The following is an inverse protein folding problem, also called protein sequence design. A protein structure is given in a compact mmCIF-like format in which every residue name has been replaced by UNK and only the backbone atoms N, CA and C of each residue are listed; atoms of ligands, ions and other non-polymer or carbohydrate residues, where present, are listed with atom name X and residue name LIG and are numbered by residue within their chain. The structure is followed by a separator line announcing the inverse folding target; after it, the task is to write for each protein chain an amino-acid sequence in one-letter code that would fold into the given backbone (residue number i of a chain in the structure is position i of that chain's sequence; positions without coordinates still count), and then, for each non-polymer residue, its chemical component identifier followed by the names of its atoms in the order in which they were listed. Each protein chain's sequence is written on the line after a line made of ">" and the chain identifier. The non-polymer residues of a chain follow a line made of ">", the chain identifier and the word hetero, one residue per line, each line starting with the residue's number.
data_IF_397152048313
#
_entry.id   IF_397152048313
#
_cell.length_a   1.000
_cell.length_b   1.000
_cell.length_c   1.000
_cell.angle_alpha   90.00
_cell.angle_beta   90.00
_cell.angle_gamma   90.00
#
_symmetry.space_group_name_H-M   'P 1'
#
loop_
_entity.id
_entity.type
_entity.pdbx_description
1 polymer ?
#
# COMPACT_ATOMS: atom_id res chain seq x y z
N UNK A 1 -10.14 -27.34 -5.84
CA UNK A 1 -11.25 -27.45 -4.84
C UNK A 1 -10.89 -26.40 -3.39
N UNK A 2 -12.01 -25.90 -3.18
CA UNK A 2 -11.77 -25.11 -2.01
C UNK A 2 -12.53 -25.43 -0.92
N UNK A 3 -12.16 -25.77 0.69
CA UNK A 3 -12.99 -25.68 1.59
C UNK A 3 -13.52 -24.90 2.16
N UNK A 4 -14.31 -24.46 2.45
CA UNK A 4 -14.86 -23.28 3.81
C UNK A 4 -14.68 -23.95 4.97
N UNK A 5 -14.14 -23.10 5.87
CA UNK A 5 -14.35 -23.34 7.55
C UNK A 5 -14.98 -22.18 8.21
N UNK A 6 -15.78 -22.90 8.94
CA UNK A 6 -16.90 -22.26 9.97
C UNK A 6 -16.24 -20.92 10.50
N UNK A 7 -14.97 -21.85 11.42
CA UNK A 7 -14.25 -20.57 12.24
C UNK A 7 -13.47 -19.99 11.20
N UNK A 8 -12.83 -18.79 11.40
CA UNK A 8 -11.82 -18.42 10.84
C UNK A 8 -9.90 -18.64 12.14
N UNK A 9 -8.91 -19.20 11.68
CA UNK A 9 -7.70 -19.38 12.28
C UNK A 9 -6.99 -18.49 12.07
N UNK A 10 -5.92 -17.87 13.21
CA UNK A 10 -5.23 -16.83 13.59
C UNK A 10 -4.12 -17.48 14.40
N UNK A 11 -3.03 -18.27 13.51
CA UNK A 11 -2.24 -18.73 13.51
C UNK A 11 -0.58 -18.16 13.14
N UNK A 12 0.28 -18.94 13.48
CA UNK A 12 1.73 -18.75 12.94
C UNK A 12 1.52 -20.63 12.89
N UNK A 13 1.80 -21.14 11.45
CA UNK A 13 2.39 -22.41 10.92
C UNK A 13 3.27 -22.64 10.75
N UNK A 14 4.43 -23.45 10.74
CA UNK A 14 5.39 -24.08 10.03
C UNK A 14 5.33 -24.46 8.28
N UNK A 15 5.97 -23.74 7.52
CA UNK A 15 5.81 -24.75 6.38
C UNK A 15 7.16 -24.75 5.75
N UNK A 16 7.08 -25.92 4.92
CA UNK A 16 8.21 -26.45 3.51
C UNK A 16 7.93 -26.04 2.44
N UNK A 17 8.71 -25.38 2.17
CA UNK A 17 9.35 -25.12 0.47
C UNK A 17 9.73 -25.97 -0.53
N UNK A 18 9.22 -25.94 -1.98
CA UNK A 18 9.57 -26.73 -2.80
C UNK A 18 11.23 -25.79 -2.98
N UNK A 19 12.68 -26.91 -3.45
CA UNK A 19 13.97 -26.53 -3.41
C UNK A 19 14.06 -25.71 -4.55
N UNK A 20 13.59 -26.17 -5.25
CA UNK A 20 13.33 -24.53 -6.92
C UNK A 20 12.07 -23.41 -7.11
N UNK A 21 11.16 -23.33 -6.02
CA UNK A 21 10.41 -22.25 -6.12
C UNK A 21 10.80 -21.00 -6.07
N UNK A 22 11.09 -20.49 -7.18
CA UNK A 22 11.26 -19.27 -7.20
C UNK A 22 10.72 -17.44 -6.01
N UNK A 23 9.65 -18.39 -5.80
CA UNK A 23 9.32 -17.09 -4.61
C UNK A 23 10.12 -17.17 -3.52
N UNK A 24 10.86 -18.44 -2.98
CA UNK A 24 11.25 -18.88 -2.18
C UNK A 24 12.76 -18.58 -2.28
N UNK A 25 13.32 -18.20 -3.27
CA UNK A 25 14.34 -18.38 -3.58
C UNK A 25 15.53 -17.83 -2.97
N UNK A 26 16.56 -18.51 -2.38
CA UNK A 26 17.50 -18.06 -1.49
C UNK A 26 17.33 -17.86 0.35
N UNK A 27 16.00 -18.39 -0.29
CA UNK A 27 15.34 -18.73 1.78
C UNK A 27 15.86 -19.98 2.14
N UNK A 28 15.64 -20.07 3.94
CA UNK A 28 15.52 -21.56 4.32
C UNK A 28 13.79 -22.32 3.70
N UNK A 29 14.46 -23.63 3.44
CA UNK A 29 13.41 -24.49 3.00
C UNK A 29 12.44 -24.33 3.98
N UNK A 30 12.56 -23.92 5.27
CA UNK A 30 11.70 -24.34 6.53
C UNK A 30 11.84 -23.07 6.88
N UNK A 31 10.11 -22.43 6.87
CA UNK A 31 9.86 -21.40 7.30
C UNK A 31 8.60 -20.95 8.06
N UNK A 32 8.43 -20.31 9.03
CA UNK A 32 7.74 -19.79 10.37
C UNK A 32 6.66 -18.28 9.41
N UNK A 33 5.33 -18.69 9.19
CA UNK A 33 4.55 -17.74 9.11
C UNK A 33 2.98 -17.41 9.80
N UNK A 34 2.82 -16.45 9.23
CA UNK A 34 1.45 -15.78 9.96
C UNK A 34 -0.03 -16.66 9.03
N UNK A 35 -0.80 -16.60 9.51
CA UNK A 35 -2.04 -17.15 8.73
C UNK A 35 -3.29 -16.74 9.41
N UNK A 36 -4.72 -16.12 8.83
CA UNK A 36 -5.68 -16.10 9.02
C UNK A 36 -6.48 -16.53 8.00
N UNK A 37 -6.93 -17.96 7.97
CA UNK A 37 -7.82 -18.50 7.50
C UNK A 37 -9.62 -19.03 7.52
N UNK A 38 -10.07 -18.69 6.73
CA UNK A 38 -11.78 -19.01 6.60
C UNK A 38 -11.85 -21.21 5.52
N UNK A 39 -10.77 -20.28 4.38
CA UNK A 39 -11.04 -21.60 3.31
C UNK A 39 -9.06 -21.69 3.11
N UNK A 40 -9.43 -22.96 2.83
CA UNK A 40 -8.19 -24.35 2.40
C UNK A 40 -8.35 -24.43 1.26
N UNK A 41 -7.18 -24.84 0.34
CA UNK A 41 -6.73 -25.16 -1.09
C UNK A 41 -6.50 -26.65 -0.39
N UNK A 42 -7.55 -27.67 -1.15
CA UNK A 42 -7.59 -29.20 -0.87
C UNK A 42 -7.12 -29.61 -2.06
N UNK A 43 -6.73 -28.85 -3.33
CA UNK A 43 -6.72 -29.30 -5.05
C UNK A 43 -5.96 -28.66 -5.54
N UNK A 44 -4.53 -28.46 -5.93
CA UNK A 44 -3.83 -27.62 -6.95
C UNK A 44 -4.29 -27.40 -8.22
N UNK A 45 -4.55 -26.16 -8.28
CA UNK A 45 -5.50 -25.94 -9.78
C UNK A 45 -4.16 -26.57 -10.80
N UNK A 46 -4.85 -26.84 -12.05
CA UNK A 46 -4.46 -27.22 -13.07
C UNK A 46 -3.27 -26.41 -13.53
N UNK A 47 -2.53 -27.29 -14.18
CA UNK A 47 -0.85 -26.12 -14.54
C UNK A 47 -0.55 -25.41 -13.16
N UNK A 48 -0.78 -25.51 -12.10
CA UNK A 48 0.30 -24.99 -11.21
C UNK A 48 0.92 -25.92 -10.34
N UNK A 49 1.85 -25.58 -9.53
CA UNK A 49 2.68 -26.34 -8.57
C UNK A 49 2.70 -25.60 -7.15
N UNK A 50 2.55 -26.91 -6.17
CA UNK A 50 2.83 -26.66 -5.24
C UNK A 50 4.12 -26.39 -4.86
N UNK A 51 4.71 -25.04 -4.18
CA UNK A 51 5.69 -23.93 -3.81
C UNK A 51 5.88 -24.73 -2.38
N UNK A 52 4.70 -24.50 -1.39
CA UNK A 52 4.69 -24.36 0.03
C UNK A 52 3.83 -25.65 0.26
N UNK A 53 3.95 -26.60 1.59
CA UNK A 53 2.95 -27.11 2.75
C UNK A 53 3.20 -26.99 4.08
N UNK A 54 2.18 -26.30 4.41
CA UNK A 54 2.16 -26.83 6.35
C UNK A 54 2.98 -28.39 6.68
N UNK A 55 3.00 -28.25 8.15
CA UNK A 55 3.01 -29.91 8.47
C UNK A 55 2.07 -30.52 8.45
N UNK A 56 0.71 -30.31 7.99
CA UNK A 56 -0.19 -31.24 7.92
C UNK A 56 -0.43 -31.55 6.77
N UNK A 57 0.30 -30.95 5.61
CA UNK A 57 0.59 -31.04 4.10
C UNK A 57 -0.62 -30.19 3.43
N UNK A 58 -1.76 -29.44 4.31
CA UNK A 58 -1.76 -28.27 3.09
C UNK A 58 -1.20 -27.41 2.29
N UNK A 59 -1.77 -26.88 1.10
CA UNK A 59 -0.95 -26.33 0.39
C UNK A 59 -1.14 -24.43 0.79
N UNK A 60 0.25 -23.79 1.18
CA UNK A 60 0.04 -22.84 1.48
C UNK A 60 0.79 -21.78 0.70
N UNK A 61 1.35 -22.65 -0.91
CA UNK A 61 1.84 -21.51 -1.55
C UNK A 61 1.93 -22.35 -2.90
N UNK A 62 1.56 -22.00 -4.28
CA UNK A 62 1.50 -22.74 -5.38
C UNK A 62 1.88 -21.34 -6.35
N UNK A 63 2.38 -21.79 -7.31
CA UNK A 63 2.69 -21.39 -8.88
C UNK A 63 2.43 -21.90 -9.99
N UNK A 64 1.90 -20.52 -11.09
CA UNK A 64 2.33 -20.77 -12.17
C UNK A 64 3.31 -20.03 -12.92
N UNK A 65 4.53 -20.65 -13.36
CA UNK A 65 5.86 -19.82 -13.31
C UNK A 65 5.34 -19.51 -14.76
N UNK A 66 5.15 -20.09 -15.81
CA UNK A 66 5.10 -19.85 -17.25
C UNK A 66 4.61 -18.18 -17.44
N UNK A 67 2.97 -18.29 -16.68
CA UNK A 67 1.99 -17.49 -16.49
C UNK A 67 2.63 -16.25 -15.53
N UNK A 68 3.39 -16.80 -14.72
CA UNK A 68 3.82 -15.47 -13.88
C UNK A 68 2.55 -15.10 -12.46
N UNK A 69 2.21 -16.49 -12.36
CA UNK A 69 0.94 -16.35 -11.23
C UNK A 69 1.49 -16.84 -10.10
N UNK A 70 1.86 -16.27 -8.92
CA UNK A 70 1.92 -16.66 -7.58
C UNK A 70 0.67 -16.81 -6.87
N UNK A 71 0.12 -17.53 -6.06
CA UNK A 71 0.02 -17.59 -4.51
C UNK A 71 -0.36 -18.39 -3.43
N UNK A 72 -0.44 -17.33 -2.04
CA UNK A 72 -0.03 -17.77 -1.01
C UNK A 72 -1.34 -17.39 -0.07
N UNK A 73 -1.24 -18.40 0.84
CA UNK A 73 -2.20 -18.62 2.00
C UNK A 73 -1.88 -17.89 3.34
N UNK A 74 -0.72 -17.24 3.53
CA UNK A 74 -0.73 -16.36 4.76
C UNK A 74 0.04 -15.36 4.12
N UNK A 75 0.23 -13.99 5.10
CA UNK A 75 0.44 -12.50 5.28
C UNK A 75 2.11 -12.23 5.16
N UNK A 76 2.63 -12.44 4.34
CA UNK A 76 4.09 -12.14 3.90
C UNK A 76 4.79 -10.82 4.33
N UNK A 77 3.78 -9.58 4.60
CA UNK A 77 3.56 -8.51 5.13
C UNK A 77 3.62 -8.07 6.09
N UNK A 78 3.75 -9.11 7.12
CA UNK A 78 3.10 -8.55 8.92
C UNK A 78 4.50 -9.74 9.58
N UNK A 79 4.91 -8.93 10.72
CA UNK A 79 5.68 -9.19 11.41
C UNK A 79 5.82 -10.27 11.88
N UNK A 80 5.23 -11.10 11.67
CA UNK A 80 5.03 -12.37 12.41
C UNK A 80 5.38 -13.73 11.46
N UNK A 81 5.55 -13.11 9.91
CA UNK A 81 5.98 -14.07 8.93
C UNK A 81 7.67 -13.73 9.08
N UNK A 82 8.27 -14.95 8.69
CA UNK A 82 9.74 -15.08 9.10
C UNK A 82 10.29 -14.36 7.38
N UNK A 83 11.33 -14.22 6.97
CA UNK A 83 11.82 -13.85 5.91
C UNK A 83 10.58 -13.11 5.09
N UNK A 84 9.23 -12.64 5.58
CA UNK A 84 8.17 -12.17 4.46
C UNK A 84 8.28 -10.69 3.85
N UNK A 85 9.39 -10.00 4.29
CA UNK A 85 9.96 -8.68 3.16
C UNK A 85 10.89 -9.56 1.83
N UNK A 86 11.35 -10.33 2.68
CA UNK A 86 12.61 -11.47 1.09
C UNK A 86 11.70 -12.15 0.61
N UNK A 87 10.74 -12.60 0.70
CA UNK A 87 9.74 -13.34 -0.22
C UNK A 87 8.58 -12.54 -0.96
N UNK A 88 8.59 -10.84 -0.96
CA UNK A 88 7.70 -9.76 -1.45
C UNK A 88 9.00 -9.42 -2.55
N UNK A 89 10.15 -9.37 -2.06
CA UNK A 89 11.41 -8.66 -2.72
C UNK A 89 12.06 -10.01 -3.58
N UNK A 90 11.73 -11.00 -3.88
CA UNK A 90 11.54 -11.87 -4.77
C UNK A 90 10.71 -12.11 -5.97
N UNK A 91 9.48 -11.86 -5.39
CA UNK A 91 8.24 -11.29 -6.14
C UNK A 91 8.18 -10.40 -7.05
N UNK A 92 9.18 -8.87 -6.53
CA UNK A 92 9.10 -7.74 -7.04
C UNK A 92 10.35 -7.32 -8.22
N UNK A 93 11.13 -8.45 -7.63
CA UNK A 93 12.64 -8.31 -8.69
C UNK A 93 13.27 -9.23 -9.00
N UNK A 94 13.05 -10.52 -8.90
CA UNK A 94 13.31 -11.81 -9.44
C UNK A 94 12.33 -12.32 -10.60
N UNK A 95 10.83 -12.26 -9.86
CA UNK A 95 9.78 -12.54 -10.82
C UNK A 95 9.51 -11.52 -11.66
N UNK A 96 8.72 -10.38 -11.57
CA UNK A 96 8.28 -9.45 -11.80
C UNK A 96 9.09 -8.55 -12.63
N UNK A 97 10.15 -8.44 -12.26
CA UNK A 97 11.47 -7.59 -13.09
C UNK A 97 11.07 -6.48 -12.91
N UNK A 98 10.61 -5.89 -11.49
CA UNK A 98 10.61 -4.44 -11.05
C UNK A 98 12.37 -4.26 -10.88
N UNK A 99 12.64 -2.27 -11.20
CA UNK A 99 13.87 -2.40 -11.39
C UNK A 99 14.27 -1.59 -10.11
N UNK A 100 13.09 -0.92 -8.92
CA UNK A 100 13.18 -0.83 -7.97
C UNK A 100 13.51 1.09 -7.78
N UNK A 101 13.99 1.70 -8.80
CA UNK A 101 14.03 2.96 -9.08
C UNK A 101 13.10 4.22 -8.81
N UNK A 102 11.70 3.57 -7.78
CA UNK A 102 10.86 4.36 -7.75
C UNK A 102 10.55 4.35 -6.36
N UNK A 103 11.11 5.83 -6.02
CA UNK A 103 10.90 6.69 -4.88
C UNK A 103 9.96 7.55 -4.85
N UNK A 104 9.78 7.86 -3.39
CA UNK A 104 8.43 9.06 -2.78
C UNK A 104 9.14 10.33 -3.37
N UNK A 105 10.75 10.37 -3.11
CA UNK A 105 11.38 11.84 -3.16
C UNK A 105 10.74 12.33 -4.82
N UNK A 106 11.22 10.72 -5.79
CA UNK A 106 11.03 10.88 -7.54
C UNK A 106 9.64 11.41 -7.92
N UNK A 107 8.52 10.41 -6.94
CA UNK A 107 7.52 10.58 -7.63
C UNK A 107 7.09 12.05 -7.28
N UNK A 108 7.61 13.05 -5.82
CA UNK A 108 6.77 14.26 -5.40
C UNK A 108 7.54 15.34 -6.97
N UNK A 109 9.17 15.16 -6.84
CA UNK A 109 9.68 15.62 -7.90
C UNK A 109 8.51 15.77 -9.25
N UNK A 110 8.70 14.38 -9.97
CA UNK A 110 7.79 14.37 -11.06
C UNK A 110 6.77 15.05 -10.75
N UNK A 111 5.98 15.14 -9.91
CA UNK A 111 4.02 15.78 -9.81
C UNK A 111 4.34 17.27 -9.93
N UNK A 112 5.32 17.55 -8.80
CA UNK A 112 5.52 18.77 -8.98
C UNK A 112 5.79 19.56 -10.46
N UNK A 113 6.85 19.07 -11.41
CA UNK A 113 6.85 19.18 -13.04
C UNK A 113 5.97 19.32 -13.41
N UNK A 114 5.13 17.93 -13.37
CA UNK A 114 3.65 17.76 -13.97
C UNK A 114 2.28 19.02 -13.78
N UNK A 115 2.57 19.43 -12.64
CA UNK A 115 1.76 20.66 -11.66
C UNK A 115 1.73 21.40 -12.56
N UNK A 116 2.94 22.21 -12.31
CA UNK A 116 3.46 23.04 -13.52
C UNK A 116 3.56 23.52 -14.58
N UNK A 117 3.59 22.56 -15.91
CA UNK A 117 3.61 22.40 -16.73
C UNK A 117 1.86 22.05 -17.05
N UNK A 118 1.20 21.51 -16.41
CA UNK A 118 -0.47 22.00 -16.16
C UNK A 118 -0.78 22.87 -15.97
N UNK A 119 -0.53 23.94 -15.10
CA UNK A 119 -0.98 24.84 -14.30
C UNK A 119 -0.52 26.36 -15.68
N UNK A 120 0.87 25.99 -15.09
CA UNK A 120 1.40 27.55 -16.47
C UNK A 120 0.97 28.41 -15.94
N UNK A 121 0.74 29.40 -15.97
CA UNK A 121 0.52 30.83 -15.53
C UNK A 121 -0.98 31.17 -14.79
N UNK A 122 -2.00 29.78 -14.88
CA UNK A 122 -2.94 29.99 -14.02
C UNK A 122 -3.37 29.95 -12.62
N UNK A 123 -4.19 30.32 -11.98
CA UNK A 123 -4.52 30.42 -10.79
C UNK A 123 -5.04 29.30 -10.46
N UNK A 124 -5.09 28.61 -9.66
CA UNK A 124 -6.02 27.01 -8.77
C UNK A 124 -6.46 27.36 -7.36
N UNK A 125 -7.75 26.96 -7.79
CA UNK A 125 -8.53 26.58 -6.51
C UNK A 125 -8.47 25.10 -6.07
N UNK A 126 -8.24 25.64 -4.60
CA UNK A 126 -8.60 24.02 -4.10
C UNK A 126 -9.16 24.06 -2.68
N UNK A 127 -10.34 23.26 -2.62
CA UNK A 127 -11.37 22.69 -1.34
C UNK A 127 -10.56 22.11 -0.26
N UNK A 128 -10.50 22.63 0.93
CA UNK A 128 -9.75 21.62 1.54
C UNK A 128 -11.28 21.25 2.72
N UNK A 129 -10.56 19.99 3.21
CA UNK A 129 -11.81 19.36 3.96
C UNK A 129 -11.16 19.30 5.55
N UNK A 130 -10.00 19.26 5.53
CA UNK A 130 -9.48 18.98 6.86
C UNK A 130 -8.83 17.75 6.89
N UNK A 131 -8.90 16.96 5.90
CA UNK A 131 -8.74 15.33 5.71
C UNK A 131 -6.96 15.73 5.27
N UNK A 132 -6.64 14.70 5.69
CA UNK A 132 -5.38 13.90 5.17
C UNK A 132 -4.67 13.95 3.70
N UNK A 133 -5.87 13.65 2.75
CA UNK A 133 -5.95 13.50 1.03
C UNK A 133 -5.72 15.01 0.85
N UNK A 134 -6.96 15.91 1.38
CA UNK A 134 -7.18 17.42 0.69
C UNK A 134 -5.70 17.85 1.47
N UNK A 135 -5.42 17.75 2.29
CA UNK A 135 -3.78 18.57 2.92
C UNK A 135 -2.88 18.48 1.92
N UNK A 136 -2.84 16.98 1.79
CA UNK A 136 -1.62 16.50 0.90
C UNK A 136 -1.70 17.19 -0.44
N UNK A 137 -2.92 16.97 -1.24
CA UNK A 137 -2.98 17.39 -2.59
C UNK A 137 -2.78 19.18 -2.57
N UNK A 138 -2.91 20.02 -1.73
CA UNK A 138 -3.01 21.08 -1.18
C UNK A 138 -1.45 21.38 -1.44
N UNK A 139 -1.06 20.85 0.01
CA UNK A 139 0.58 20.77 0.04
C UNK A 139 1.77 20.79 -1.16
N UNK A 140 0.94 19.49 -1.68
CA UNK A 140 2.02 19.13 -3.00
C UNK A 140 1.68 20.22 -4.15
N UNK A 141 0.51 20.69 -4.46
CA UNK A 141 0.07 21.77 -5.33
C UNK A 141 0.89 23.36 -5.04
N UNK A 142 0.87 23.29 -3.90
CA UNK A 142 1.16 24.66 -3.31
C UNK A 142 2.93 24.67 -3.32
N UNK A 143 3.48 23.53 -3.03
CA UNK A 143 5.28 23.21 -3.37
C UNK A 143 5.24 23.45 -4.96
N UNK A 144 4.46 23.22 -5.82
CA UNK A 144 4.73 23.69 -7.21
C UNK A 144 4.61 24.55 -7.87
N UNK A 145 3.48 25.53 -7.26
CA UNK A 145 3.13 26.73 -8.17
C UNK A 145 2.85 27.65 -6.83
N UNK A 146 3.34 27.65 -5.65
CA UNK A 146 3.50 28.64 -4.58
C UNK A 146 1.76 28.95 -4.45
N UNK A 147 1.83 31.16 -4.33
CA UNK A 147 0.91 31.75 -4.64
C UNK A 147 -0.55 31.66 -5.67
N UNK A 148 -0.16 30.83 -6.82
CA UNK A 148 -1.13 30.78 -7.73
C UNK A 148 -2.33 30.19 -6.77
N UNK A 149 -1.71 29.33 -6.18
CA UNK A 149 -2.65 28.27 -5.25
C UNK A 149 -3.69 29.17 -4.10
N UNK A 150 -4.96 28.97 -4.12
CA UNK A 150 -5.98 29.69 -3.45
C UNK A 150 -6.69 28.76 -2.37
N UNK A 151 -6.43 28.18 -1.34
CA UNK A 151 -7.29 27.15 -0.91
C UNK A 151 -8.93 27.57 -0.25
N UNK A 152 -9.87 26.97 -0.15
CA UNK A 152 -11.16 27.63 0.47
C UNK A 152 -11.49 26.01 1.56
N UNK A 153 -11.58 26.89 2.60
CA UNK A 153 -11.70 25.54 4.11
C UNK A 153 -13.11 26.11 4.35
N UNK A 154 -14.37 25.13 4.54
CA UNK A 154 -15.62 25.90 4.91
C UNK A 154 -15.78 24.94 6.32
N UNK A 155 -16.43 26.00 7.13
CA UNK A 155 -16.45 25.75 8.67
C UNK A 155 -18.18 25.45 8.64
N UNK A 156 -18.11 24.29 8.68
CA UNK A 156 -20.08 24.18 8.53
C UNK A 156 -20.46 23.97 9.95
N UNK A 157 -19.83 24.05 10.58
CA UNK A 157 -20.16 24.30 12.48
C UNK A 157 -20.36 22.41 12.97
N UNK A 158 -19.84 21.60 12.09
CA UNK A 158 -19.95 20.22 12.32
C UNK A 158 -18.55 19.39 12.34
N UNK A 159 -17.40 20.32 12.45
CA UNK A 159 -16.56 19.81 12.49
C UNK A 159 -16.14 19.64 13.87
N UNK A 160 -14.75 18.90 14.15
CA UNK A 160 -14.25 18.42 15.67
C UNK A 160 -13.99 19.54 16.30
N UNK A 161 -13.92 18.55 17.62
CA UNK A 161 -13.34 20.02 18.53
C UNK A 161 -11.78 20.27 17.59
N UNK A 162 -11.33 21.49 18.05
CA UNK A 162 -10.71 22.52 17.40
C UNK A 162 -9.82 22.05 16.12
N UNK A 163 -10.49 21.22 15.00
CA UNK A 163 -10.25 21.07 13.89
C UNK A 163 -9.91 22.34 13.04
N UNK A 164 -10.79 23.22 12.94
CA UNK A 164 -10.61 24.19 11.66
C UNK A 164 -9.41 25.36 12.60
N UNK A 165 -9.13 25.49 13.91
CA UNK A 165 -8.02 26.22 14.10
C UNK A 165 -6.44 25.58 13.61
N UNK A 166 -6.30 23.81 13.97
CA UNK A 166 -5.15 22.97 14.06
C UNK A 166 -5.00 23.20 12.26
N UNK A 167 -6.23 23.23 11.03
CA UNK A 167 -6.05 22.99 9.71
C UNK A 167 -5.56 24.28 9.67
N UNK A 168 -6.13 25.23 9.90
CA UNK A 168 -5.55 27.00 9.98
C UNK A 168 -3.74 27.34 10.04
N UNK A 169 -3.37 26.44 11.32
CA UNK A 169 -2.59 26.68 12.15
C UNK A 169 -0.77 25.82 11.17
N UNK A 170 -1.42 24.64 10.46
CA UNK A 170 -0.55 24.17 10.12
C UNK A 170 -0.70 24.23 8.54
N UNK A 171 -1.57 24.17 7.91
CA UNK A 171 -1.53 25.01 6.50
C UNK A 171 -1.40 26.35 6.23
N UNK A 172 -1.82 27.50 6.70
CA UNK A 172 -1.46 28.68 6.72
C UNK A 172 -0.25 29.47 7.17
N UNK A 173 -0.36 28.69 8.74
CA UNK A 173 0.47 29.05 9.88
C UNK A 173 2.24 28.59 9.18
N UNK A 174 2.23 27.49 9.33
CA UNK A 174 3.74 26.79 8.84
C UNK A 174 3.65 26.90 7.68
N UNK A 175 3.02 26.44 6.88
CA UNK A 175 3.35 25.78 5.26
C UNK A 175 2.92 27.48 4.60
N UNK A 176 2.68 28.46 5.20
CA UNK A 176 2.25 29.72 4.44
C UNK A 176 1.36 29.90 2.94
N UNK A 177 0.61 28.52 3.18
CA UNK A 177 -0.59 28.44 2.24
C UNK A 177 -1.65 29.73 2.34
N UNK A 178 -1.92 30.04 0.86
CA UNK A 178 -2.93 31.37 1.19
C UNK A 178 -4.73 30.80 1.17
N UNK A 179 -5.19 30.13 2.26
CA UNK A 179 -6.38 30.07 2.78
C UNK A 179 -7.18 30.75 2.99
N UNK A 180 -8.51 30.60 2.84
CA UNK A 180 -9.74 31.79 2.76
C UNK A 180 -10.61 30.75 3.38
N UNK A 181 -10.99 30.97 4.97
CA UNK A 181 -12.07 30.54 5.56
C UNK A 181 -13.07 30.66 5.70
N UNK A 182 -14.32 30.14 5.19
CA UNK A 182 -15.33 30.22 5.26
C UNK A 182 -16.26 30.01 6.20
N UNK A 183 -17.09 30.64 7.27
CA UNK A 183 -17.89 30.91 8.06
C UNK A 183 -19.21 30.37 7.12
N UNK A 184 -19.84 28.99 7.68
CA UNK A 184 -21.02 28.57 7.62
C UNK A 184 -21.93 27.38 8.43
N UNK A 185 -21.66 27.73 9.46
CA UNK A 185 -22.24 26.98 10.56
C UNK A 185 -23.35 28.14 10.88
#
# INVERSE_FOLDING_TARGET
>A
NVTHHHERTYETIKMTTREDAKLFKELPNEQTVYESLGDTIDTNPPHFQVDAKDETGKIVAFSNEDEKIYGVQFYPEVDKTEDGKAILKNFLFHISGCSGDWSIESFIETEIKNIQETVGDRKVLCGLSGGVDSSVVAALIHRAIGDQLTCIFVDHGLLRKNEAEEVMEQLAGELHMNIIKVDAA
#
